data_IF_883185780221
#
_entry.id   IF_883185780221
#
_cell.length_a   1.000
_cell.length_b   1.000
_cell.length_c   1.000
_cell.angle_alpha   90.00
_cell.angle_beta   90.00
_cell.angle_gamma   90.00
#
_symmetry.space_group_name_H-M   'P 1'
#
loop_
_entity.id
_entity.type
_entity.pdbx_description
1 polymer ?
#
# COMPACT_ATOMS: atom_id res chain seq x y z
N UNK A 1 13.47 -4.81 -18.97
CA UNK A 1 14.24 -4.98 -17.48
C UNK A 1 13.04 -4.63 -17.06
N UNK A 2 12.58 -5.17 -16.16
CA UNK A 2 11.76 -4.63 -15.31
C UNK A 2 11.76 -3.82 -14.12
N UNK A 3 10.90 -2.74 -13.87
CA UNK A 3 11.48 -1.95 -12.95
C UNK A 3 11.37 -1.96 -11.19
N UNK A 4 12.35 -2.30 -10.90
CA UNK A 4 12.93 -2.70 -9.55
C UNK A 4 12.18 -1.73 -8.24
N UNK A 5 11.78 -0.70 -9.06
CA UNK A 5 11.47 0.27 -7.45
C UNK A 5 9.98 0.60 -7.86
N UNK A 6 9.51 0.12 -8.53
CA UNK A 6 7.57 0.31 -8.47
C UNK A 6 7.33 -0.31 -7.42
N UNK A 7 6.48 0.38 -6.49
CA UNK A 7 5.48 -0.03 -5.39
C UNK A 7 4.66 -0.66 -6.17
N UNK A 8 3.93 -2.44 -6.03
CA UNK A 8 3.12 -3.21 -6.29
C UNK A 8 1.83 -2.81 -5.52
N UNK A 9 0.87 -2.39 -6.27
CA UNK A 9 -0.28 -2.11 -5.58
C UNK A 9 -1.72 -3.07 -6.48
N UNK A 10 -1.73 -4.09 -5.78
CA UNK A 10 -2.89 -4.77 -6.00
C UNK A 10 -4.17 -4.48 -6.00
N UNK A 11 -5.00 -4.30 -6.71
CA UNK A 11 -6.55 -3.71 -6.96
C UNK A 11 -7.72 -4.80 -7.39
N UNK A 12 -8.84 -4.88 -6.43
CA UNK A 12 -9.61 -5.76 -7.15
C UNK A 12 -10.30 -4.78 -7.96
N UNK A 13 -10.94 -4.15 -7.66
CA UNK A 13 -11.65 -2.92 -8.69
C UNK A 13 -10.91 -1.43 -8.45
N UNK A 14 -11.09 -0.17 -9.02
CA UNK A 14 -10.87 1.14 -9.22
C UNK A 14 -11.90 1.58 -8.39
N UNK A 15 -12.24 2.88 -7.45
CA UNK A 15 -12.84 3.59 -6.99
C UNK A 15 -11.99 4.46 -6.29
N UNK A 16 -13.42 5.45 -6.31
CA UNK A 16 -12.89 7.03 -5.21
C UNK A 16 -11.79 6.74 -4.02
N UNK A 17 -11.91 6.01 -3.18
CA UNK A 17 -11.32 5.50 -1.77
C UNK A 17 -9.93 4.93 -2.12
N UNK A 18 -9.45 4.01 -3.80
CA UNK A 18 -8.12 3.59 -4.26
C UNK A 18 -7.86 4.80 -4.87
N UNK A 19 -8.45 5.55 -5.19
CA UNK A 19 -7.73 7.30 -5.67
C UNK A 19 -7.13 7.26 -4.47
N UNK A 20 -7.95 7.97 -3.53
CA UNK A 20 -7.21 8.94 -2.51
C UNK A 20 -6.25 8.03 -1.54
N UNK A 21 -6.28 6.85 -1.71
CA UNK A 21 -4.52 5.90 -1.43
C UNK A 21 -3.66 5.97 -2.20
N UNK A 22 -3.64 6.16 -3.40
CA UNK A 22 -2.84 6.39 -4.23
C UNK A 22 -2.06 7.90 -4.63
N UNK A 23 -3.38 9.13 -3.96
CA UNK A 23 -2.88 10.46 -3.82
C UNK A 23 -1.57 10.48 -2.97
N UNK A 24 -1.89 9.78 -1.76
CA UNK A 24 -1.13 9.72 -0.99
C UNK A 24 -0.05 9.35 -0.77
N UNK A 25 0.46 8.40 -1.74
CA UNK A 25 1.72 7.41 -1.95
C UNK A 25 2.37 8.69 -3.06
N UNK A 26 1.76 9.18 -3.92
CA UNK A 26 2.06 10.19 -5.01
C UNK A 26 2.72 11.11 -4.27
N UNK A 27 2.11 11.93 -3.01
CA UNK A 27 2.65 13.42 -2.41
C UNK A 27 3.99 12.69 -1.70
N UNK A 28 3.83 11.44 -1.38
CA UNK A 28 5.24 10.77 -0.81
C UNK A 28 6.08 10.77 -1.85
N UNK A 29 6.03 11.12 -3.37
CA UNK A 29 6.83 11.05 -4.43
C UNK A 29 7.11 9.32 -4.67
N UNK A 30 6.44 8.72 -3.87
CA UNK A 30 7.21 7.17 -4.44
C UNK A 30 5.80 6.57 -5.55
N UNK A 31 6.85 6.24 -6.81
CA UNK A 31 6.32 5.69 -7.71
C UNK A 31 5.72 4.06 -7.43
N UNK A 32 4.71 4.33 -8.22
CA UNK A 32 3.70 2.83 -7.75
C UNK A 32 3.62 2.32 -9.19
N UNK A 33 3.22 0.52 -9.48
CA UNK A 33 2.46 0.18 -10.39
C UNK A 33 0.98 -1.00 -10.01
N UNK A 34 0.05 -0.18 -10.57
CA UNK A 34 -1.46 -1.02 -10.26
C UNK A 34 -0.99 -2.33 -11.24
N UNK A 35 -1.65 -3.12 -10.25
CA UNK A 35 -1.92 -4.54 -10.62
C UNK A 35 -3.52 -5.10 -10.45
N UNK A 36 -3.75 -5.75 -11.36
CA UNK A 36 -4.86 -6.72 -10.84
C UNK A 36 -4.80 -8.16 -9.74
N UNK A 37 -5.91 -7.49 -8.49
CA UNK A 37 -5.70 -8.69 -7.23
C UNK A 37 -5.29 -10.00 -7.58
N UNK A 38 -5.69 -10.56 -8.35
CA UNK A 38 -5.24 -11.92 -8.92
C UNK A 38 -3.92 -12.34 -9.00
N UNK A 39 -3.12 -11.05 -9.92
CA UNK A 39 -2.08 -11.48 -10.05
C UNK A 39 -0.41 -11.25 -8.51
N UNK A 40 -1.48 -11.21 -7.96
CA UNK A 40 -1.20 -11.05 -6.24
C UNK A 40 0.18 -12.49 -6.07
N UNK A 41 -1.02 -13.30 -6.49
CA UNK A 41 -0.94 -14.55 -6.03
C UNK A 41 0.16 -15.61 -6.51
N UNK A 42 1.00 -14.57 -7.56
CA UNK A 42 1.90 -15.70 -8.18
C UNK A 42 3.27 -14.71 -8.33
N UNK A 43 3.20 -13.66 -7.24
CA UNK A 43 4.58 -12.84 -6.55
C UNK A 43 5.04 -13.75 -5.43
N UNK A 44 6.03 -14.15 -5.27
CA UNK A 44 7.02 -14.27 -4.10
C UNK A 44 7.37 -12.68 -3.46
N UNK A 45 7.10 -12.17 -2.02
CA UNK A 45 7.10 -11.37 -1.71
C UNK A 45 8.34 -10.89 -1.62
N UNK A 46 9.75 -11.90 -1.78
CA UNK A 46 11.20 -11.67 -2.00
C UNK A 46 11.48 -11.11 -3.27
N UNK A 47 10.53 -11.00 -4.44
CA UNK A 47 10.93 -10.18 -5.40
C UNK A 47 10.15 -8.84 -5.51
N UNK A 48 9.50 -8.96 -4.88
CA UNK A 48 8.37 -7.19 -4.51
C UNK A 48 9.59 -6.03 -4.62
N UNK A 49 9.41 -5.05 -5.07
CA UNK A 49 10.22 -4.02 -4.70
C UNK A 49 9.80 -3.90 -3.24
N UNK A 50 10.89 -3.05 -2.17
CA UNK A 50 10.92 -2.85 -0.89
C UNK A 50 10.45 -4.01 0.14
N UNK A 51 10.49 -4.97 -0.60
CA UNK A 51 9.82 -6.42 0.08
C UNK A 51 8.36 -5.99 0.69
N UNK A 52 7.44 -5.25 -0.36
CA UNK A 52 6.61 -4.84 0.04
C UNK A 52 5.62 -5.05 -1.23
N UNK A 53 3.56 -5.47 -0.73
CA UNK A 53 3.61 -5.15 -1.45
C UNK A 53 2.07 -5.11 -0.98
N UNK A 54 0.82 -3.81 -1.46
CA UNK A 54 0.06 -3.02 -0.91
C UNK A 54 -1.34 -4.22 -1.64
N UNK A 55 -1.95 -4.11 -1.15
CA UNK A 55 -3.50 -5.07 -1.65
C UNK A 55 -4.65 -4.44 -0.95
N UNK A 56 -5.59 -3.96 -2.28
CA UNK A 56 -6.69 -3.62 -1.65
C UNK A 56 -7.91 -3.99 -2.61
N UNK A 57 -9.04 -4.46 -1.12
CA UNK A 57 -9.93 -5.26 -1.37
C UNK A 57 -10.77 -5.21 -0.56
N UNK A 58 -12.52 -5.23 -1.31
CA UNK A 58 -13.46 -5.36 -0.05
C UNK A 58 -13.36 -4.36 1.08
N UNK A 59 -13.07 -2.95 0.79
CA UNK A 59 -13.17 -2.28 1.57
C UNK A 59 -11.75 -2.39 2.38
N UNK A 60 -10.84 -2.80 2.51
CA UNK A 60 -9.79 -3.31 3.08
C UNK A 60 -8.49 -2.74 2.47
N UNK A 61 -7.54 -2.14 3.05
CA UNK A 61 -6.15 -2.13 2.76
C UNK A 61 -5.17 -3.16 3.52
N UNK A 62 -4.49 -3.62 2.50
CA UNK A 62 -3.03 -4.50 3.64
C UNK A 62 -1.79 -4.37 2.99
N UNK A 63 -0.71 -4.06 3.70
CA UNK A 63 0.45 -4.59 3.25
C UNK A 63 1.16 -5.89 3.67
N UNK A 64 1.66 -6.46 2.15
CA UNK A 64 1.82 -7.90 2.83
C UNK A 64 3.51 -7.55 2.47
N UNK A 65 3.98 -8.36 3.58
CA UNK A 65 5.78 -8.42 3.73
C UNK A 65 5.71 -9.53 4.43
N UNK A 66 7.50 -9.92 4.34
CA UNK A 66 7.94 -10.65 5.31
C UNK A 66 8.12 -10.26 6.82
N UNK A 67 7.80 -9.26 7.31
CA UNK A 67 8.29 -8.65 8.37
C UNK A 67 6.41 -8.54 9.20
N UNK A 68 5.81 -9.94 9.64
CA UNK A 68 4.94 -9.56 10.55
C UNK A 68 4.82 -8.50 11.37
N UNK A 69 5.59 -7.74 11.60
CA UNK A 69 5.11 -6.32 12.48
C UNK A 69 4.63 -5.47 11.17
N UNK A 70 5.89 -5.33 10.12
CA UNK A 70 4.68 -4.49 8.95
C UNK A 70 3.63 -4.96 8.47
N UNK A 71 3.15 -6.12 8.47
CA UNK A 71 1.80 -6.38 7.91
C UNK A 71 0.86 -6.06 9.03
N UNK A 72 1.20 -5.88 10.76
CA UNK A 72 -0.29 -5.40 11.63
C UNK A 72 0.12 -4.24 11.74
N UNK A 73 1.30 -3.39 11.33
CA UNK A 73 1.42 -2.14 11.25
C UNK A 73 0.83 -1.18 10.69
N UNK A 74 0.59 -1.82 9.14
CA UNK A 74 -0.21 -0.86 7.97
C UNK A 74 -1.50 -1.83 7.69
N UNK A 75 -2.71 -2.51 8.11
CA UNK A 75 -3.87 -3.29 8.00
C UNK A 75 -5.09 -2.15 8.24
N UNK A 76 -5.91 -1.84 7.62
CA UNK A 76 -7.47 -1.36 7.68
C UNK A 76 -7.94 -2.54 7.04
N UNK A 77 -9.03 -2.99 8.13
CA UNK A 77 -10.23 -3.69 8.10
C UNK A 77 -11.56 -3.27 7.45
N UNK A 78 -11.63 -1.90 7.32
CA UNK A 78 -12.74 -1.35 6.82
C UNK A 78 -12.32 0.18 6.71
N UNK A 79 -12.48 1.07 5.65
CA UNK A 79 -11.60 2.30 5.58
C UNK A 79 -12.57 3.13 5.64
N UNK A 80 -14.35 2.94 5.72
CA UNK A 80 -15.25 3.58 5.59
C UNK A 80 -14.79 5.17 6.47
N UNK A 81 -14.37 4.88 7.69
CA UNK A 81 -13.63 6.10 8.57
C UNK A 81 -12.62 6.38 8.56
N UNK A 82 -11.95 6.05 7.44
CA UNK A 82 -10.47 6.25 7.55
C UNK A 82 -9.61 7.12 6.54
N UNK A 83 -9.09 8.45 6.77
CA UNK A 83 -8.32 8.96 5.91
C UNK A 83 -7.42 8.45 4.99
N UNK A 84 -7.95 7.40 3.88
CA UNK A 84 -6.76 6.45 2.98
C UNK A 84 -5.21 7.47 2.70
N UNK A 85 -5.43 8.52 2.07
CA UNK A 85 -4.36 9.40 1.71
C UNK A 85 -3.69 9.47 2.88
N UNK A 86 -3.57 9.73 4.61
CA UNK A 86 -3.07 9.89 5.54
C UNK A 86 -2.12 8.39 5.76
N UNK A 87 -2.98 7.29 5.30
CA UNK A 87 -2.38 6.03 5.93
C UNK A 87 -1.20 5.90 4.95
N UNK A 88 -1.86 6.41 3.81
CA UNK A 88 -0.84 5.37 2.59
C UNK A 88 0.44 6.47 2.45
N UNK A 89 0.50 7.95 2.91
CA UNK A 89 1.37 8.76 3.06
C UNK A 89 2.46 7.50 4.01
N UNK A 90 1.83 7.45 5.44
CA UNK A 90 2.79 6.51 6.09
C UNK A 90 4.07 5.46 5.68
N UNK A 91 2.28 4.52 4.85
CA UNK A 91 3.21 3.58 3.90
C UNK A 91 4.37 4.22 3.09
N UNK A 92 4.42 5.57 3.07
CA UNK A 92 5.71 6.20 1.81
C UNK A 92 6.32 6.33 2.47
N UNK A 93 6.35 7.15 3.71
CA UNK A 93 7.18 7.22 4.69
C UNK A 93 8.05 6.30 5.20
N UNK A 94 7.39 5.00 5.21
CA UNK A 94 7.75 4.05 5.62
C UNK A 94 9.00 3.18 4.84
N UNK A 95 8.56 3.66 3.39
CA UNK A 95 9.50 3.44 2.00
C UNK A 95 10.68 4.00 2.39
N UNK A 96 10.90 5.68 2.70
CA UNK A 96 11.77 6.21 2.83
C UNK A 96 12.54 5.85 4.19
N UNK A 97 12.42 5.36 5.09
CA UNK A 97 12.73 4.88 6.63
C UNK A 97 12.42 6.40 7.28
N UNK A 98 11.58 7.17 7.10
CA UNK A 98 10.86 8.83 7.82
C UNK A 98 10.18 8.29 9.03
N UNK A 99 10.12 8.60 10.33
CA UNK A 99 9.57 8.62 11.21
C UNK A 99 7.82 8.79 10.46
N UNK A 100 6.73 7.88 11.08
CA UNK A 100 5.65 7.54 11.14
C UNK A 100 4.58 8.62 11.68
N UNK A 101 3.82 9.31 11.22
CA UNK A 101 2.65 10.58 11.82
C UNK A 101 1.45 9.50 12.96
N UNK A 102 1.12 8.67 12.38
CA UNK A 102 -0.02 7.58 12.67
C UNK A 102 -1.23 8.03 13.15
N UNK A 103 -1.64 9.14 12.51
CA UNK A 103 -2.67 9.91 12.19
C UNK A 103 -3.95 9.95 11.70
N UNK A 104 -4.27 8.31 11.45
CA UNK A 104 -4.84 7.84 10.25
C UNK A 104 -6.61 7.60 10.54
N UNK A 105 -7.07 7.51 11.56
CA UNK A 105 -8.22 8.02 12.17
C UNK A 105 -8.52 9.26 12.10
N UNK A 106 -9.80 10.25 12.02
CA UNK A 106 -10.01 11.56 12.15
C UNK A 106 -11.31 10.90 13.22
#
# INVERSE_FOLDING_TARGET
>A
MGNKYLLKIFIDYESEFSFEFLSGIEEEGIRYEIKNLESFYLYELSNLPFQLGVVIKNNKVLVKSFDKNIEKLFYIRNYENFRLSKFSRDIGRFIKKLPLKGEWND
#
